data_IF_748559028133
#
_entry.id   IF_748559028133
#
_cell.length_a   1.000
_cell.length_b   1.000
_cell.length_c   1.000
_cell.angle_alpha   90.00
_cell.angle_beta   90.00
_cell.angle_gamma   90.00
#
_symmetry.space_group_name_H-M   'P 1'
#
loop_
_entity.id
_entity.type
_entity.pdbx_description
1 polymer ?
#
# COMPACT_ATOMS: atom_id res chain seq x y z
N UNK A 1 -72.91 -15.25 -17.21
CA UNK A 1 -72.09 -14.63 -18.61
C UNK A 1 -72.46 -13.52 -19.17
N UNK A 2 -71.48 -12.78 -18.74
CA UNK A 2 -71.10 -11.14 -19.72
C UNK A 2 -70.64 -11.17 -20.71
N UNK A 3 -71.26 -10.62 -21.56
CA UNK A 3 -70.87 -10.43 -23.14
C UNK A 3 -70.14 -9.24 -23.02
N UNK A 4 -68.63 -9.86 -23.21
CA UNK A 4 -67.19 -9.05 -23.30
C UNK A 4 -67.51 -8.24 -24.74
N UNK A 5 -68.02 -7.08 -24.67
CA UNK A 5 -68.32 -6.35 -26.18
C UNK A 5 -66.83 -6.62 -26.81
N UNK A 6 -67.42 -7.44 -28.09
CA UNK A 6 -66.37 -7.44 -29.04
C UNK A 6 -65.37 -6.27 -29.25
N UNK A 7 -65.77 -4.92 -29.16
CA UNK A 7 -64.94 -3.77 -29.09
C UNK A 7 -64.18 -3.25 -28.22
N UNK A 8 -64.20 -4.06 -26.90
CA UNK A 8 -62.88 -4.21 -25.64
C UNK A 8 -61.92 -5.00 -26.20
N UNK A 9 -62.18 -6.45 -27.10
CA UNK A 9 -61.39 -7.14 -27.66
C UNK A 9 -60.34 -6.85 -28.44
N UNK A 10 -61.15 -6.18 -29.26
CA UNK A 10 -60.66 -5.64 -30.89
C UNK A 10 -59.72 -5.12 -30.09
N UNK A 11 -59.31 -3.50 -28.81
CA UNK A 11 -59.12 -2.53 -28.46
C UNK A 11 -57.68 -3.19 -27.53
N UNK A 12 -57.79 -3.98 -26.96
CA UNK A 12 -57.42 -5.31 -26.28
C UNK A 12 -56.00 -5.84 -27.08
N UNK A 13 -56.41 -6.07 -27.92
CA UNK A 13 -55.47 -7.05 -29.16
C UNK A 13 -55.07 -6.05 -29.91
N UNK A 14 -55.37 -5.12 -30.15
CA UNK A 14 -54.77 -3.61 -30.92
C UNK A 14 -53.31 -3.33 -29.97
N UNK A 15 -53.74 -3.07 -28.49
CA UNK A 15 -52.56 -2.69 -27.44
C UNK A 15 -51.50 -3.55 -27.87
N UNK A 16 -51.80 -5.00 -27.58
CA UNK A 16 -50.86 -6.25 -27.02
C UNK A 16 -49.95 -6.09 -28.60
N UNK A 17 -50.74 -6.23 -29.37
CA UNK A 17 -50.45 -5.92 -30.89
C UNK A 17 -49.31 -4.79 -31.06
N UNK A 18 -49.49 -3.37 -30.62
CA UNK A 18 -48.94 -2.04 -30.92
C UNK A 18 -47.41 -2.24 -29.77
N UNK A 19 -47.65 -3.30 -28.82
CA UNK A 19 -46.54 -3.43 -27.75
C UNK A 19 -45.79 -4.73 -28.11
N UNK A 20 -46.42 -5.21 -28.48
CA UNK A 20 -45.67 -6.77 -29.74
C UNK A 20 -44.32 -6.15 -30.62
N UNK A 21 -45.14 -4.82 -31.44
CA UNK A 21 -44.41 -4.20 -32.61
C UNK A 21 -43.51 -3.14 -32.13
N UNK A 22 -43.68 -2.40 -31.19
CA UNK A 22 -42.80 -1.87 -30.44
C UNK A 22 -41.52 -2.36 -29.96
N UNK A 23 -41.64 -3.57 -29.05
CA UNK A 23 -40.49 -4.66 -28.77
C UNK A 23 -39.62 -5.01 -30.04
N UNK A 24 -40.15 -5.07 -31.42
CA UNK A 24 -39.57 -5.79 -32.08
C UNK A 24 -39.00 -4.87 -32.74
N UNK A 25 -39.08 -3.65 -33.10
CA UNK A 25 -38.70 -2.17 -33.71
C UNK A 25 -37.71 -1.94 -32.86
N UNK A 26 -37.88 -1.93 -31.38
CA UNK A 26 -37.16 -1.63 -30.37
C UNK A 26 -35.59 -2.72 -30.51
N UNK A 27 -35.72 -3.92 -30.69
CA UNK A 27 -34.92 -5.18 -30.50
C UNK A 27 -34.43 -4.84 -32.07
N UNK A 28 -34.83 -4.19 -33.26
CA UNK A 28 -34.34 -4.24 -34.06
C UNK A 28 -33.34 -2.93 -34.58
N UNK A 29 -33.38 -1.53 -33.48
CA UNK A 29 -32.81 -0.50 -33.96
C UNK A 29 -31.84 -0.63 -32.65
N UNK A 30 -31.96 -1.79 -31.95
CA UNK A 30 -30.45 -1.72 -30.70
C UNK A 30 -29.78 -2.94 -31.36
N UNK A 31 -30.76 -4.07 -32.33
CA UNK A 31 -29.00 -4.77 -32.92
C UNK A 31 -28.33 -3.86 -33.93
N UNK A 32 -29.08 -3.10 -35.30
CA UNK A 32 -28.34 -2.24 -35.91
C UNK A 32 -27.43 -0.93 -35.35
N UNK A 33 -27.67 -0.71 -34.02
CA UNK A 33 -26.83 0.38 -33.34
C UNK A 33 -25.80 -0.74 -32.98
N UNK A 34 -25.34 -1.82 -32.42
CA UNK A 34 -24.47 -2.89 -32.33
C UNK A 34 -23.78 -3.27 -34.05
N UNK A 35 -24.22 -3.20 -34.93
CA UNK A 35 -23.35 -3.52 -36.14
C UNK A 35 -23.19 -2.14 -36.61
N UNK A 36 -23.52 -0.66 -36.12
CA UNK A 36 -23.46 0.15 -36.30
C UNK A 36 -21.46 0.62 -35.36
N UNK A 37 -21.13 -0.57 -34.69
CA UNK A 37 -19.96 0.49 -34.12
C UNK A 37 -19.02 0.29 -35.11
N UNK A 38 -18.80 1.58 -35.15
CA UNK A 38 -16.99 1.61 -36.43
C UNK A 38 -16.14 1.13 -36.09
N UNK A 39 -16.05 0.34 -37.06
CA UNK A 39 -14.46 -0.59 -37.15
C UNK A 39 -13.59 0.44 -36.08
N UNK A 40 -13.10 -0.35 -35.05
CA UNK A 40 -12.31 0.48 -34.08
C UNK A 40 -11.35 0.69 -35.09
N UNK A 41 -10.77 2.01 -35.41
CA UNK A 41 -9.58 2.88 -35.61
C UNK A 41 -8.66 2.16 -34.45
N UNK A 42 -7.90 1.24 -35.68
CA UNK A 42 -6.89 0.51 -35.11
C UNK A 42 -5.66 1.44 -34.74
N UNK A 43 -5.74 2.27 -33.10
CA UNK A 43 -5.13 2.86 -32.51
C UNK A 43 -3.43 2.24 -33.27
N UNK A 44 -2.54 2.54 -33.17
CA UNK A 44 -1.51 1.90 -33.54
C UNK A 44 -1.09 2.29 -31.70
N UNK A 45 -0.80 1.01 -31.00
CA UNK A 45 -0.79 1.41 -29.44
C UNK A 45 1.00 1.81 -30.06
N UNK A 46 1.54 2.26 -29.38
CA UNK A 46 3.31 2.46 -29.79
C UNK A 46 3.45 1.42 -28.45
N UNK A 47 4.41 0.09 -29.48
CA UNK A 47 4.92 -0.59 -28.33
C UNK A 47 5.32 -0.23 -27.19
N UNK A 48 5.20 -0.92 -25.79
CA UNK A 48 5.28 -0.14 -24.84
C UNK A 48 7.12 -0.55 -24.63
N UNK A 49 7.33 1.25 -25.30
CA UNK A 49 8.96 0.77 -25.17
C UNK A 49 8.96 0.75 -23.47
N UNK A 50 10.14 -0.12 -22.93
CA UNK A 50 10.23 -0.65 -21.50
C UNK A 50 10.43 0.64 -21.06
N UNK A 51 9.40 0.77 -20.16
CA UNK A 51 9.65 2.23 -19.78
C UNK A 51 10.77 1.63 -18.74
N UNK A 52 11.89 2.41 -19.20
CA UNK A 52 13.46 2.27 -18.55
C UNK A 52 13.42 2.66 -16.79
N UNK A 53 13.33 2.06 -16.50
CA UNK A 53 13.31 2.60 -14.74
C UNK A 53 14.48 3.23 -14.73
N UNK A 54 14.04 4.70 -13.85
CA UNK A 54 14.83 5.61 -13.74
C UNK A 54 16.04 5.32 -13.34
N UNK A 55 16.66 5.72 -14.08
CA UNK A 55 18.31 5.34 -14.14
C UNK A 55 18.47 6.22 -13.02
N UNK A 56 19.37 4.94 -12.00
CA UNK A 56 19.83 5.66 -11.03
C UNK A 56 21.25 6.81 -11.20
N UNK A 57 21.26 7.97 -11.96
CA UNK A 57 21.94 8.75 -11.69
C UNK A 57 22.74 9.31 -10.67
N UNK A 58 23.63 8.16 -10.38
CA UNK A 58 24.37 8.65 -9.04
C UNK A 58 26.01 7.98 -9.00
N UNK A 59 26.95 8.29 -8.74
CA UNK A 59 27.62 7.27 -8.80
C UNK A 59 27.69 6.15 -7.83
N UNK A 60 27.17 5.06 -8.62
CA UNK A 60 26.99 3.73 -7.76
C UNK A 60 27.30 3.45 -6.47
N UNK A 61 28.41 3.71 -5.78
CA UNK A 61 29.27 3.85 -4.40
C UNK A 61 28.15 4.42 -3.71
N UNK A 62 27.30 4.89 -3.87
CA UNK A 62 26.25 5.25 -2.89
C UNK A 62 24.95 6.80 -3.79
N UNK A 63 23.80 5.46 -3.83
CA UNK A 63 22.92 6.22 -4.16
C UNK A 63 21.68 6.50 -2.84
N UNK A 64 21.08 7.23 -2.58
CA UNK A 64 19.96 7.48 -1.79
C UNK A 64 18.39 7.28 -2.77
N UNK A 65 18.19 6.23 -2.55
CA UNK A 65 16.69 5.84 -3.47
C UNK A 65 15.93 6.56 -2.87
N UNK A 66 14.52 6.91 -3.62
CA UNK A 66 13.03 7.79 -3.20
C UNK A 66 12.52 7.51 -1.89
N UNK A 67 12.76 6.51 -1.41
CA UNK A 67 12.15 5.36 -0.03
C UNK A 67 13.23 6.08 0.94
N UNK A 68 14.40 6.88 0.95
CA UNK A 68 15.11 7.58 1.80
C UNK A 68 16.33 5.91 2.16
N UNK A 69 16.70 4.72 1.57
CA UNK A 69 17.44 4.30 1.89
C UNK A 69 18.79 4.47 0.55
N UNK A 70 19.88 4.27 1.83
CA UNK A 70 20.98 4.49 0.85
C UNK A 70 21.72 3.09 0.52
N UNK A 71 21.58 3.28 -1.18
CA UNK A 71 22.58 1.68 -1.68
C UNK A 71 23.46 1.99 -2.33
N UNK A 72 24.55 1.59 -1.70
CA UNK A 72 25.43 0.78 -1.95
C UNK A 72 25.95 0.10 -2.96
N UNK A 73 26.27 0.11 -4.02
CA UNK A 73 25.93 -1.48 -4.70
C UNK A 73 27.67 -1.36 -5.68
N UNK A 74 28.91 -2.22 -5.45
CA UNK A 74 29.70 -2.81 -5.92
C UNK A 74 28.97 -3.87 -7.10
N UNK A 75 30.08 -4.25 -7.87
CA UNK A 75 29.96 -5.10 -9.26
C UNK A 75 31.55 -5.58 -9.46
N UNK A 76 31.42 -6.90 -8.49
CA UNK A 76 32.67 -7.87 -8.73
C UNK A 76 32.46 -9.07 -9.50
N UNK A 77 34.04 -8.70 -10.32
CA UNK A 77 34.07 -10.10 -11.52
C UNK A 77 34.67 -10.70 -11.58
N UNK A 78 34.90 -12.19 -10.82
CA UNK A 78 35.26 -13.45 -10.96
C UNK A 78 36.00 -13.83 -12.17
N UNK A 79 36.93 -14.07 -12.38
CA UNK A 79 37.28 -14.89 -13.56
C UNK A 79 36.70 -16.05 -13.89
N UNK A 80 36.02 -16.78 -14.51
CA UNK A 80 35.37 -17.95 -14.78
C UNK A 80 35.37 -18.51 -15.84
N UNK A 81 34.88 -20.23 -16.60
CA UNK A 81 35.24 -20.59 -17.27
C UNK A 81 34.47 -19.93 -18.34
N UNK A 82 34.10 -21.07 -19.80
CA UNK A 82 33.37 -20.49 -21.13
C UNK A 82 31.81 -20.12 -20.48
N UNK A 83 31.37 -19.19 -21.67
CA UNK A 83 30.21 -18.94 -21.04
C UNK A 83 28.68 -20.51 -21.18
N UNK A 84 29.16 -21.18 -21.89
CA UNK A 84 27.92 -22.32 -21.84
C UNK A 84 28.02 -23.05 -20.27
N UNK A 85 29.48 -23.25 -19.36
CA UNK A 85 29.65 -23.72 -18.63
C UNK A 85 29.25 -22.84 -17.09
N UNK A 86 29.35 -21.65 -17.23
CA UNK A 86 28.77 -20.75 -16.47
C UNK A 86 27.47 -20.31 -16.06
N UNK A 87 26.99 -20.49 -17.74
CA UNK A 87 24.83 -20.58 -17.78
C UNK A 87 24.53 -21.26 -16.93
N UNK A 88 25.08 -22.78 -16.64
CA UNK A 88 24.28 -24.30 -16.35
C UNK A 88 24.69 -23.47 -14.91
N UNK A 89 25.56 -22.98 -14.20
CA UNK A 89 25.61 -22.69 -12.95
C UNK A 89 24.39 -21.58 -12.19
N UNK A 90 23.87 -21.78 -11.42
CA UNK A 90 22.76 -20.79 -10.56
C UNK A 90 23.70 -20.09 -9.83
N UNK A 91 25.09 -20.08 -9.54
CA UNK A 91 25.51 -19.10 -8.72
C UNK A 91 26.53 -18.08 -10.01
N UNK A 92 26.77 -18.44 -10.93
CA UNK A 92 27.56 -17.63 -12.14
C UNK A 92 26.92 -16.11 -12.13
N UNK A 93 26.15 -16.28 -11.61
CA UNK A 93 25.19 -14.52 -11.55
C UNK A 93 24.19 -14.20 -10.83
N UNK A 94 24.70 -13.48 -9.43
CA UNK A 94 24.07 -13.56 -8.22
C UNK A 94 24.10 -12.13 -7.63
N UNK A 95 22.92 -11.48 -7.04
CA UNK A 95 22.84 -10.10 -6.32
C UNK A 95 22.27 -10.50 -4.96
N UNK A 96 23.71 -9.84 -4.49
CA UNK A 96 23.43 -10.07 -2.98
C UNK A 96 22.43 -8.63 -2.42
N UNK A 97 21.27 -8.91 -1.58
CA UNK A 97 21.05 -7.77 -1.35
C UNK A 97 20.99 -7.91 0.23
N UNK A 98 22.07 -6.68 1.02
CA UNK A 98 21.61 -6.55 2.79
C UNK A 98 21.19 -5.32 3.34
N UNK A 99 19.65 -5.40 3.82
CA UNK A 99 19.14 -4.36 4.06
C UNK A 99 20.08 -4.13 5.74
N UNK A 100 20.29 -3.18 6.42
CA UNK A 100 20.50 -2.93 7.50
C UNK A 100 19.90 -1.96 8.24
N UNK A 101 18.89 -2.29 8.92
CA UNK A 101 17.77 -1.22 10.09
C UNK A 101 17.67 -1.21 11.20
N UNK A 102 17.94 -0.44 11.59
CA UNK A 102 18.21 -0.47 13.29
C UNK A 102 16.95 -0.07 13.94
N UNK A 103 16.13 -1.05 14.57
CA UNK A 103 15.19 -1.27 15.73
C UNK A 103 15.35 0.23 16.67
N UNK A 104 14.43 1.26 16.92
CA UNK A 104 14.76 2.52 17.75
C UNK A 104 14.46 1.48 19.25
N UNK A 105 14.79 2.34 20.34
CA UNK A 105 14.44 1.96 21.40
C UNK A 105 13.27 2.92 22.08
N UNK A 106 12.21 2.52 22.49
CA UNK A 106 11.00 3.23 22.91
C UNK A 106 11.60 4.22 24.17
N UNK A 107 10.95 5.32 24.57
CA UNK A 107 10.71 6.59 25.12
C UNK A 107 10.08 5.84 26.40
N UNK A 108 11.00 6.09 27.72
CA UNK A 108 9.77 5.55 29.06
C UNK A 108 9.74 6.75 30.03
N UNK A 109 10.71 7.72 30.15
CA UNK A 109 10.83 8.88 31.11
C UNK A 109 9.70 10.13 30.65
N UNK A 110 9.59 10.59 31.33
CA UNK A 110 8.90 12.18 31.12
C UNK A 110 9.74 13.06 30.32
N UNK A 111 11.19 13.09 30.39
CA UNK A 111 12.00 13.76 30.58
C UNK A 111 12.27 13.37 28.82
N UNK A 112 12.26 12.21 28.60
CA UNK A 112 12.48 11.75 27.15
C UNK A 112 11.51 11.91 26.07
N UNK A 113 10.12 11.72 26.79
CA UNK A 113 8.85 11.99 26.08
C UNK A 113 8.64 13.94 25.65
N UNK A 114 9.58 14.46 26.48
CA UNK A 114 9.23 15.95 26.44
C UNK A 114 10.38 16.21 25.14
N UNK A 115 11.29 15.54 25.06
CA UNK A 115 12.59 15.82 23.69
C UNK A 115 11.33 15.76 22.62
N UNK A 116 10.76 15.04 22.14
CA UNK A 116 9.29 15.09 21.39
C UNK A 116 8.36 15.80 21.42
N UNK A 117 7.83 15.66 22.09
CA UNK A 117 7.11 17.06 22.36
C UNK A 117 7.26 17.76 24.06
N UNK A 118 7.51 19.38 23.36
CA UNK A 118 8.36 19.67 24.61
C UNK A 118 7.26 20.33 25.64
N UNK A 119 5.93 20.60 25.56
CA UNK A 119 4.76 21.12 25.96
C UNK A 119 4.21 19.87 26.71
N UNK A 120 4.59 18.69 26.51
CA UNK A 120 3.42 17.19 26.85
C UNK A 120 3.42 17.38 28.64
N UNK A 121 4.42 17.64 29.46
CA UNK A 121 4.44 17.62 30.81
C UNK A 121 3.69 18.78 31.49
N UNK A 122 3.42 19.86 30.58
CA UNK A 122 2.25 20.73 30.71
C UNK A 122 1.28 20.96 31.03
N UNK A 123 0.96 19.97 29.42
CA UNK A 123 -0.10 20.03 29.35
C UNK A 123 -1.23 18.64 30.08
N UNK A 124 -0.15 17.86 30.24
CA UNK A 124 -0.67 16.54 30.99
C UNK A 124 0.54 16.36 32.21
N UNK A 125 -0.34 17.18 33.36
CA UNK A 125 0.73 17.10 34.76
C UNK A 125 0.73 16.09 35.56
N UNK A 126 -0.51 15.18 35.49
CA UNK A 126 -0.79 14.08 36.03
C UNK A 126 0.07 13.03 35.98
N UNK A 127 0.92 12.91 33.78
CA UNK A 127 1.37 12.22 33.30
C UNK A 127 2.75 11.08 34.16
N UNK A 128 3.03 11.65 34.91
CA UNK A 128 4.16 11.54 35.96
C UNK A 128 3.74 10.42 36.89
N UNK A 129 2.45 10.87 37.44
CA UNK A 129 1.81 9.78 38.21
C UNK A 129 1.70 8.68 37.83
N UNK A 130 1.46 8.79 36.60
CA UNK A 130 0.19 7.09 35.93
C UNK A 130 1.88 6.69 35.45
N UNK A 131 2.73 7.13 35.16
CA UNK A 131 4.15 6.04 34.35
C UNK A 131 4.16 5.00 35.14
N UNK A 132 4.24 3.44 34.60
CA UNK A 132 4.49 2.63 35.47
C UNK A 132 6.11 2.42 35.71
N UNK A 133 6.63 1.13 36.46
CA UNK A 133 7.80 1.07 36.30
C UNK A 133 8.61 0.47 35.13
N UNK A 134 7.56 -0.36 34.45
CA UNK A 134 7.52 -0.78 33.16
C UNK A 134 6.55 -0.34 32.04
N UNK A 135 6.83 0.56 31.51
CA UNK A 135 5.38 1.14 30.85
C UNK A 135 5.38 1.12 29.39
N UNK A 136 6.90 0.49 29.25
CA UNK A 136 6.44 0.44 27.78
C UNK A 136 5.23 -1.14 27.39
N UNK A 137 4.20 -0.48 26.29
CA UNK A 137 3.52 -1.75 25.88
C UNK A 137 4.00 -2.34 24.74
N UNK A 138 3.29 -3.66 24.78
CA UNK A 138 4.19 -4.86 23.97
C UNK A 138 3.40 -4.77 22.26
N UNK A 139 2.73 -3.64 22.47
CA UNK A 139 2.34 -3.39 21.24
C UNK A 139 3.27 -2.50 20.42
N UNK A 140 4.46 -2.06 20.80
CA UNK A 140 5.28 -1.33 20.78
C UNK A 140 6.11 -2.01 20.01
N UNK A 141 6.75 -3.15 20.20
CA UNK A 141 7.70 -4.62 20.11
C UNK A 141 6.86 -5.59 18.70
N UNK A 142 4.80 -5.62 18.59
CA UNK A 142 4.87 -5.76 17.61
C UNK A 142 4.45 -5.20 16.49
N UNK A 143 4.61 -3.94 16.90
CA UNK A 143 4.63 -2.83 15.65
C UNK A 143 5.99 -2.95 14.59
N UNK A 144 7.01 -2.99 15.65
CA UNK A 144 8.09 -3.35 15.03
C UNK A 144 8.61 -4.51 14.58
N UNK A 145 7.86 -5.71 14.89
CA UNK A 145 8.30 -6.99 14.08
C UNK A 145 7.72 -6.97 13.31
N UNK A 146 6.43 -6.13 13.13
CA UNK A 146 5.26 -6.04 12.18
C UNK A 146 6.52 -5.42 10.29
N UNK A 147 6.89 -4.23 10.99
CA UNK A 147 7.56 -3.98 10.21
C UNK A 147 8.75 -4.51 9.99
N UNK A 148 9.59 -5.25 10.47
CA UNK A 148 10.96 -6.02 10.03
C UNK A 148 10.33 -6.64 9.13
N UNK A 149 9.48 -7.49 9.49
CA UNK A 149 8.74 -8.36 9.10
C UNK A 149 8.31 -7.75 7.10
N UNK A 150 7.82 -6.92 6.56
CA UNK A 150 7.58 -6.28 5.84
C UNK A 150 8.83 -6.05 5.03
N UNK A 151 9.87 -5.74 5.52
CA UNK A 151 11.49 -5.12 4.97
C UNK A 151 11.80 -6.93 4.61
N UNK A 152 11.53 -7.64 5.43
CA UNK A 152 11.99 -8.93 4.63
C UNK A 152 11.29 -9.34 3.61
N UNK A 153 10.09 -9.38 3.38
CA UNK A 153 8.93 -9.89 2.40
C UNK A 153 9.49 -8.65 1.27
N UNK A 154 9.56 -7.84 1.70
CA UNK A 154 9.84 -6.64 0.37
C UNK A 154 11.20 -6.48 0.01
N UNK A 155 12.21 -6.86 0.43
CA UNK A 155 13.60 -6.87 0.30
C UNK A 155 13.91 -6.68 -1.27
N UNK A 156 13.26 -7.99 -2.18
CA UNK A 156 13.65 -7.91 -3.11
C UNK A 156 12.75 -6.76 -4.01
N UNK A 157 11.31 -5.92 -3.97
CA UNK A 157 11.03 -4.90 -4.01
C UNK A 157 11.28 -3.84 -3.63
N UNK A 158 12.34 -3.20 -3.74
CA UNK A 158 12.78 -1.78 -3.57
C UNK A 158 11.61 -0.88 -3.81
N UNK A 159 10.72 -0.80 -4.71
CA UNK A 159 9.43 -0.03 -4.73
C UNK A 159 8.86 0.04 -3.97
N UNK A 160 8.26 -1.01 -2.83
CA UNK A 160 7.64 -0.60 -2.01
C UNK A 160 7.80 -1.00 -0.73
N UNK A 161 9.14 -1.18 -0.44
CA UNK A 161 9.97 -1.13 0.62
C UNK A 161 9.27 -0.27 1.41
N UNK A 162 9.38 -0.34 2.57
CA UNK A 162 9.14 1.19 3.91
C UNK A 162 10.26 1.77 3.68
N UNK A 163 9.76 3.05 3.71
CA UNK A 163 10.96 4.34 3.76
C UNK A 163 11.15 4.55 5.17
N UNK A 164 12.52 5.00 5.41
CA UNK A 164 13.06 5.56 6.89
C UNK A 164 11.79 5.95 7.38
N UNK A 165 11.02 7.21 7.00
CA UNK A 165 10.22 8.19 7.69
C UNK A 165 9.00 6.90 8.24
N UNK A 166 8.34 6.04 7.17
CA UNK A 166 7.72 5.02 7.69
C UNK A 166 7.85 4.15 8.85
N UNK A 167 9.25 3.59 8.64
CA UNK A 167 9.72 2.64 9.58
C UNK A 167 10.05 3.01 10.62
N UNK A 168 10.40 4.90 10.93
CA UNK A 168 10.86 5.84 12.32
C UNK A 168 9.45 6.66 12.56
N UNK A 169 8.36 6.09 12.34
CA UNK A 169 7.30 6.98 12.70
C UNK A 169 6.47 7.15 14.46
N UNK A 170 7.50 6.11 15.05
CA UNK A 170 6.65 5.81 16.45
C UNK A 170 7.72 5.64 17.39
N UNK A 171 7.80 7.10 17.97
CA UNK A 171 9.19 6.58 18.98
C UNK A 171 8.43 5.97 20.31
N UNK A 172 7.16 5.70 20.84
CA UNK A 172 7.24 5.31 21.84
C UNK A 172 4.93 4.67 21.85
N UNK A 173 5.00 3.65 22.70
CA UNK A 173 3.75 3.32 22.98
C UNK A 173 3.78 2.81 24.74
N UNK A 174 3.09 3.88 25.26
CA UNK A 174 3.03 3.45 26.87
C UNK A 174 1.69 2.81 27.46
N UNK A 175 2.20 2.04 28.28
CA UNK A 175 0.83 1.65 29.51
C UNK A 175 1.01 2.34 30.20
N UNK A 176 -0.39 3.06 30.87
CA UNK A 176 -0.10 4.26 31.89
C UNK A 176 -1.44 3.49 32.67
N UNK A 177 -1.76 3.61 34.08
CA UNK A 177 -2.40 3.40 35.07
C UNK A 177 -2.83 4.66 36.21
N UNK A 178 -3.68 5.52 36.11
CA UNK A 178 -3.72 6.43 37.20
C UNK A 178 -3.94 5.50 38.71
N UNK A 179 -3.15 6.06 39.76
CA UNK A 179 -2.80 5.25 40.85
C UNK A 179 -4.01 5.40 41.89
N UNK A 180 -4.83 6.37 41.99
CA UNK A 180 -6.47 6.57 43.20
C UNK A 180 -7.70 5.53 41.92
N UNK A 181 -7.69 6.18 40.65
CA UNK A 181 -8.68 5.48 40.10
C UNK A 181 -8.70 4.09 39.08
N UNK A 182 -7.86 3.83 39.34
CA UNK A 182 -6.94 2.39 38.62
C UNK A 182 -7.41 2.32 37.02
N UNK A 183 -7.79 3.46 36.52
CA UNK A 183 -8.51 3.68 35.24
C UNK A 183 -7.19 3.62 34.28
N UNK A 184 -7.34 2.54 33.13
CA UNK A 184 -5.76 2.44 31.94
C UNK A 184 -5.85 3.47 31.15
N UNK A 185 -4.67 4.13 30.55
CA UNK A 185 -4.74 4.55 29.59
C UNK A 185 -3.46 4.03 28.77
N UNK A 186 -3.71 4.30 27.04
CA UNK A 186 -2.24 3.82 26.16
C UNK A 186 -1.89 5.26 25.53
N UNK A 187 -0.77 5.70 25.99
CA UNK A 187 -0.12 6.69 25.36
C UNK A 187 0.78 6.26 24.25
N UNK A 188 0.49 6.90 22.54
CA UNK A 188 1.26 6.78 22.15
C UNK A 188 1.86 7.90 21.66
N UNK A 189 3.00 8.07 20.90
CA UNK A 189 3.80 9.16 20.34
C UNK A 189 4.43 8.83 19.38
N UNK A 190 3.92 9.63 17.95
CA UNK A 190 4.41 9.60 16.77
C UNK A 190 5.31 10.50 16.14
N UNK A 191 6.35 10.10 15.70
CA UNK A 191 7.45 11.46 15.05
C UNK A 191 7.39 11.24 13.68
N UNK A 192 5.83 12.53 12.93
CA UNK A 192 5.82 12.30 11.69
C UNK A 192 6.64 13.57 11.14
N UNK A 193 7.56 13.49 10.31
CA UNK A 193 7.42 15.11 9.27
C UNK A 193 6.26 15.08 8.28
N UNK A 194 5.67 16.76 8.74
CA UNK A 194 4.90 16.83 8.08
C UNK A 194 5.43 17.88 6.75
#
# INVERSE_FOLDING_TARGET
>A
MGRIRLRTWRRLVLVIFSALFAAIVYRWISLERLQHVAPLEVVVTPTPTPTRPPLITGKLDTAKLFNGITLRSTVETIPGADATTERAEADSYVLDLKLQARVPSPNKTIEELAKVSPQLPGLLPGLVTMLQPEPVSTLYTQLYDTKVRMLRENLARLDVLLSGHNFFDCQTVLQLQHPQTHRKALLLQAEMDV
#
